data_IF_652733768506
#
_entry.id   IF_652733768506
#
_cell.length_a   1.000
_cell.length_b   1.000
_cell.length_c   1.000
_cell.angle_alpha   90.00
_cell.angle_beta   90.00
_cell.angle_gamma   90.00
#
_symmetry.space_group_name_H-M   'P 1'
#
loop_
_entity.id
_entity.type
_entity.pdbx_description
1 polymer ?
#
# COMPACT_ATOMS: atom_id res chain seq x y z
N UNK A 1 -4.68 -26.71 -3.34
CA UNK A 1 -2.82 -26.26 -4.29
C UNK A 1 -3.23 -25.14 -4.19
N UNK A 2 -2.77 -23.71 -4.31
CA UNK A 2 -2.96 -22.16 -4.88
C UNK A 2 -3.50 -22.63 -6.48
N UNK A 3 -2.94 -22.96 -7.20
CA UNK A 3 -3.11 -22.86 -8.43
C UNK A 3 -4.35 -23.67 -8.85
N UNK A 4 -4.70 -24.90 -8.21
CA UNK A 4 -6.17 -25.29 -8.29
C UNK A 4 -7.05 -25.03 -8.13
N UNK A 5 -6.82 -24.15 -6.77
CA UNK A 5 -8.23 -23.19 -6.14
C UNK A 5 -8.48 -22.17 -6.80
N UNK A 6 -7.42 -21.75 -7.75
CA UNK A 6 -7.55 -20.52 -8.70
C UNK A 6 -7.99 -20.75 -9.71
N UNK A 7 -7.80 -21.71 -10.87
CA UNK A 7 -8.19 -21.96 -11.76
C UNK A 7 -9.84 -22.59 -11.57
N UNK A 8 -9.86 -23.34 -10.44
CA UNK A 8 -11.46 -23.71 -10.61
C UNK A 8 -12.26 -22.92 -9.80
N UNK A 9 -12.21 -21.76 -8.86
CA UNK A 9 -12.66 -20.66 -8.71
C UNK A 9 -13.41 -19.58 -9.80
N UNK A 10 -14.48 -19.89 -9.86
CA UNK A 10 -15.20 -18.96 -10.98
C UNK A 10 -14.87 -17.00 -9.83
N UNK A 11 -13.87 -16.47 -10.19
CA UNK A 11 -14.09 -15.05 -9.42
C UNK A 11 -15.54 -14.13 -9.11
N UNK A 12 -15.80 -14.51 -8.29
CA UNK A 12 -17.22 -13.71 -7.58
C UNK A 12 -16.82 -12.32 -7.90
N UNK A 13 -17.40 -11.60 -8.34
CA UNK A 13 -17.58 -10.03 -7.40
C UNK A 13 -17.42 -9.98 -5.94
N UNK A 14 -16.70 -8.77 -5.98
CA UNK A 14 -16.21 -8.32 -4.42
C UNK A 14 -17.07 -8.74 -3.60
N UNK A 15 -16.74 -9.35 -2.43
CA UNK A 15 -17.65 -9.57 -1.90
C UNK A 15 -18.77 -8.72 -0.60
N UNK A 16 -19.81 -8.89 -0.99
CA UNK A 16 -20.73 -8.07 -0.65
C UNK A 16 -20.44 -7.67 1.06
N UNK A 17 -19.89 -8.16 1.89
CA UNK A 17 -19.57 -7.85 3.04
C UNK A 17 -18.63 -6.77 2.88
N UNK A 18 -17.53 -6.91 2.11
CA UNK A 18 -16.14 -5.85 2.26
C UNK A 18 -17.16 -4.71 1.64
N UNK A 19 -18.27 -4.79 0.57
CA UNK A 19 -18.76 -3.71 0.33
C UNK A 19 -19.52 -3.09 1.19
N UNK A 20 -20.24 -3.79 2.18
CA UNK A 20 -21.07 -2.72 3.32
C UNK A 20 -20.10 -2.70 4.78
N UNK A 21 -18.89 -3.16 4.45
CA UNK A 21 -17.88 -2.33 5.28
C UNK A 21 -17.07 -1.73 5.16
N UNK A 22 -16.92 -1.03 3.92
CA UNK A 22 -16.79 -0.01 3.37
C UNK A 22 -17.70 1.44 3.63
N UNK A 23 -18.68 1.14 2.88
CA UNK A 23 -19.93 1.74 3.21
C UNK A 23 -19.89 2.20 4.59
N UNK A 24 -20.03 1.72 5.44
CA UNK A 24 -20.12 1.78 7.14
C UNK A 24 -19.05 2.71 7.74
N UNK A 25 -17.94 2.44 7.02
CA UNK A 25 -16.33 2.82 7.61
C UNK A 25 -16.89 4.36 7.69
N UNK A 26 -16.09 5.06 8.51
CA UNK A 26 -16.52 6.80 9.09
C UNK A 26 -15.69 7.40 7.67
N UNK A 27 -15.81 8.55 7.76
CA UNK A 27 -15.54 9.36 6.81
C UNK A 27 -13.87 9.82 6.60
N UNK A 28 -13.62 9.95 8.18
CA UNK A 28 -12.27 10.22 8.65
C UNK A 28 -11.96 9.09 8.26
N UNK A 29 -12.10 7.77 8.67
CA UNK A 29 -11.29 6.56 8.30
C UNK A 29 -11.44 6.29 6.85
N UNK A 30 -11.85 6.56 5.91
CA UNK A 30 -12.15 6.82 4.53
C UNK A 30 -10.77 7.91 4.11
N UNK A 31 -10.74 8.88 4.54
CA UNK A 31 -10.17 10.01 3.81
C UNK A 31 -8.57 9.73 4.36
N UNK A 32 -8.09 9.79 6.17
CA UNK A 32 -6.76 9.51 6.59
C UNK A 32 -6.44 8.04 6.42
N UNK A 33 -5.35 8.43 5.39
CA UNK A 33 -4.72 6.98 4.73
C UNK A 33 -2.90 7.25 5.82
N UNK A 34 -2.90 5.75 5.73
CA UNK A 34 -1.07 5.70 6.00
C UNK A 34 -0.46 5.68 4.99
N UNK A 35 -0.83 4.90 4.17
CA UNK A 35 0.11 5.50 2.61
C UNK A 35 0.64 5.92 2.41
N UNK A 36 2.27 6.56 1.42
CA UNK A 36 2.53 7.33 1.07
C UNK A 36 1.94 7.61 -0.48
N UNK A 37 1.68 6.82 -0.73
CA UNK A 37 0.82 6.52 -2.16
C UNK A 37 -0.55 7.27 -1.76
N UNK A 38 -0.59 8.37 -2.46
CA UNK A 38 -2.44 8.70 -2.19
C UNK A 38 -3.06 7.73 -3.07
N UNK A 39 -4.32 7.43 -2.50
CA UNK A 39 -5.36 6.62 -3.10
C UNK A 39 -6.66 7.00 -3.47
N UNK A 40 -7.52 6.34 -4.68
CA UNK A 40 -8.79 6.69 -3.98
C UNK A 40 -9.44 5.77 -3.82
N UNK A 41 -10.96 5.74 -3.36
CA UNK A 41 -11.73 5.44 -2.69
C UNK A 41 -11.66 4.05 -3.00
N UNK A 42 -11.65 3.22 -4.63
CA UNK A 42 -11.57 2.27 -4.44
C UNK A 42 -10.40 1.25 -4.80
N UNK A 43 -9.40 2.60 -4.49
CA UNK A 43 -7.95 2.18 -4.93
C UNK A 43 -7.68 1.37 -3.16
N UNK A 44 -8.48 2.11 -2.67
CA UNK A 44 -8.12 2.09 -0.67
C UNK A 44 -9.29 0.56 -0.36
N UNK A 45 -10.33 0.79 -1.40
CA UNK A 45 -11.26 -0.60 -0.92
C UNK A 45 -10.41 -1.87 -1.39
N UNK A 46 -9.61 -1.95 -2.34
CA UNK A 46 -8.93 -2.86 -2.51
C UNK A 46 -7.42 -3.54 -1.74
N UNK A 47 -7.04 -2.19 -1.03
CA UNK A 47 -6.42 -2.42 0.22
C UNK A 47 -6.89 -3.26 1.23
N UNK A 48 -8.30 -2.95 1.74
CA UNK A 48 -9.08 -3.09 3.08
C UNK A 48 -9.49 -4.39 2.28
N UNK A 49 -9.52 -5.21 1.27
CA UNK A 49 -10.17 -6.20 0.78
C UNK A 49 -8.93 -7.26 1.09
N UNK A 50 -7.73 -6.88 0.41
CA UNK A 50 -6.33 -7.39 0.64
C UNK A 50 -6.22 -8.05 2.13
N UNK A 51 -6.34 -6.87 2.98
CA UNK A 51 -5.93 -6.81 4.73
C UNK A 51 -6.89 -7.95 5.20
N UNK A 52 -8.37 -8.42 4.55
CA UNK A 52 -9.33 -9.26 5.36
C UNK A 52 -8.76 -10.14 5.19
N UNK A 53 -9.16 -10.61 6.41
CA UNK A 53 -8.67 -12.51 6.97
C UNK A 53 -9.51 -13.37 5.95
N UNK A 54 -8.99 -14.28 5.52
CA UNK A 54 -10.01 -15.19 4.28
C UNK A 54 -9.87 -14.87 3.28
N UNK A 55 -10.02 -13.44 2.94
CA UNK A 55 -9.56 -12.75 1.21
C UNK A 55 -8.57 -13.84 0.78
N UNK A 56 -8.60 -14.80 -0.35
CA UNK A 56 -7.74 -15.54 -0.59
C UNK A 56 -7.09 -15.09 -1.96
N UNK A 57 -8.34 -14.44 -2.72
CA UNK A 57 -8.31 -13.91 -4.24
C UNK A 57 -8.45 -12.63 -4.58
N UNK A 58 -8.57 -11.75 -5.09
CA UNK A 58 -8.78 -10.35 -5.86
C UNK A 58 -8.39 -10.68 -7.34
N UNK A 59 -9.23 -10.11 -7.73
CA UNK A 59 -9.71 -10.09 -9.18
C UNK A 59 -9.77 -8.02 -9.37
N UNK A 60 -8.77 -7.85 -9.88
CA UNK A 60 -9.01 -5.96 -10.02
C UNK A 60 -8.90 -5.74 -11.51
N UNK A 61 -9.96 -5.52 -12.30
CA UNK A 61 -10.32 -5.09 -13.79
C UNK A 61 -10.16 -3.36 -13.81
N UNK A 62 -9.66 -3.05 -14.79
CA UNK A 62 -9.61 -1.59 -15.08
C UNK A 62 -9.37 -1.11 -16.51
N UNK A 63 -9.73 -0.02 -17.06
CA UNK A 63 -9.22 0.05 -18.52
C UNK A 63 -8.07 0.60 -18.56
N UNK A 64 -7.50 0.65 -19.53
CA UNK A 64 -6.33 1.39 -19.99
C UNK A 64 -6.75 3.25 -19.39
N UNK A 65 -5.26 3.44 -18.29
CA UNK A 65 -5.25 4.95 -18.12
C UNK A 65 -6.19 5.18 -16.11
N UNK A 66 -6.37 3.97 -15.94
CA UNK A 66 -7.27 3.73 -14.61
C UNK A 66 -6.12 3.44 -13.71
N UNK A 67 -5.01 3.92 -13.60
CA UNK A 67 -4.31 3.55 -12.30
C UNK A 67 -3.82 2.20 -11.61
N UNK A 68 -3.82 1.36 -12.83
CA UNK A 68 -3.58 0.10 -12.37
C UNK A 68 -2.31 0.31 -11.73
N UNK A 69 -1.18 0.45 -12.42
CA UNK A 69 0.21 0.34 -11.80
C UNK A 69 0.07 0.62 -10.44
N UNK A 70 -0.30 2.28 -10.31
CA UNK A 70 -0.10 3.10 -9.12
C UNK A 70 -0.82 1.95 -7.95
N UNK A 71 -2.25 1.29 -8.22
CA UNK A 71 -2.56 0.25 -7.41
C UNK A 71 -1.51 -0.48 -6.80
N UNK A 72 -1.03 -1.36 -7.86
CA UNK A 72 -0.14 -2.55 -7.56
C UNK A 72 0.96 -2.00 -6.66
N UNK A 73 1.58 -0.44 -6.88
CA UNK A 73 2.59 0.25 -5.97
C UNK A 73 1.98 0.17 -4.95
N UNK A 74 1.37 0.56 -4.52
CA UNK A 74 0.16 1.04 -3.39
C UNK A 74 0.17 -0.55 -3.12
N UNK A 75 -0.36 -1.55 -3.41
CA UNK A 75 -0.14 -2.98 -2.96
C UNK A 75 0.61 -3.02 -2.01
N UNK A 76 2.17 -2.93 -2.54
CA UNK A 76 3.47 -3.61 -2.59
C UNK A 76 4.17 -2.89 -1.46
N UNK A 77 3.76 -1.24 -1.42
CA UNK A 77 4.19 -0.56 -0.52
C UNK A 77 3.54 -0.73 0.99
N UNK A 78 2.25 -1.62 0.98
CA UNK A 78 1.72 -1.55 2.01
C UNK A 78 1.96 -2.93 2.76
N UNK A 79 2.26 -4.14 1.96
CA UNK A 79 2.88 -5.12 2.12
C UNK A 79 4.47 -5.00 2.78
N UNK A 80 5.33 -3.92 2.25
CA UNK A 80 6.48 -3.57 3.19
C UNK A 80 6.38 -2.93 4.33
N UNK A 81 5.66 -2.40 4.39
CA UNK A 81 4.70 -1.50 5.73
C UNK A 81 4.62 -2.85 6.61
N UNK A 82 3.76 -3.19 6.27
CA UNK A 82 3.21 -5.13 7.06
C UNK A 82 4.42 -5.94 7.18
N UNK A 83 5.59 -5.63 6.62
CA UNK A 83 6.85 -7.00 6.91
C UNK A 83 6.27 -8.10 5.65
N UNK A 84 5.69 -7.75 5.03
CA UNK A 84 5.23 -8.99 3.97
C UNK A 84 5.83 -9.17 3.06
N UNK A 85 6.05 -10.67 2.34
CA UNK A 85 6.46 -10.69 1.06
C UNK A 85 5.63 -10.46 -0.05
N UNK A 86 6.26 -9.74 -1.41
CA UNK A 86 4.92 -9.84 -2.65
C UNK A 86 5.88 -10.23 -3.67
N UNK A 87 5.25 -11.37 -4.54
CA UNK A 87 5.97 -11.72 -5.84
C UNK A 87 4.88 -11.12 -6.98
N UNK A 88 5.45 -10.41 -7.66
CA UNK A 88 4.80 -9.99 -8.76
C UNK A 88 5.18 -10.60 -9.80
N UNK A 89 4.11 -11.21 -10.83
CA UNK A 89 4.72 -11.95 -11.71
C UNK A 89 4.18 -11.19 -13.15
N UNK A 90 4.59 -10.92 -14.07
CA UNK A 90 3.75 -10.38 -16.35
C UNK A 90 4.43 -11.22 -16.82
N UNK A 91 3.76 -11.39 -18.02
CA UNK A 91 4.31 -11.70 -19.29
C UNK A 91 5.07 -11.01 -19.87
N UNK A 92 4.86 -9.31 -19.14
CA UNK A 92 5.34 -8.38 -20.01
C UNK A 92 6.63 -8.06 -19.20
N UNK A 93 7.60 -7.58 -19.96
CA UNK A 93 8.72 -7.28 -18.62
C UNK A 93 8.28 -5.42 -18.32
N UNK A 94 8.14 -4.83 -19.87
CA UNK A 94 8.25 -3.44 -19.90
C UNK A 94 7.05 -3.17 -18.64
N UNK A 95 5.89 -3.55 -18.10
CA UNK A 95 5.09 -4.06 -16.96
C UNK A 95 5.52 -3.81 -16.08
N UNK A 96 6.83 -5.10 -15.63
CA UNK A 96 7.62 -4.95 -14.29
C UNK A 96 8.04 -3.93 -14.04
N UNK A 97 8.88 -3.61 -15.01
CA UNK A 97 10.00 -2.25 -15.72
C UNK A 97 9.07 -1.15 -14.70
N UNK A 98 7.81 -0.49 -15.22
CA UNK A 98 7.01 0.18 -14.49
C UNK A 98 6.75 0.23 -13.15
N UNK A 99 6.66 -1.18 -12.71
CA UNK A 99 6.26 -0.81 -11.36
C UNK A 99 7.60 -1.18 -10.39
N UNK A 100 8.86 -1.22 -10.60
CA UNK A 100 9.81 -1.64 -10.33
C UNK A 100 10.25 0.38 -9.99
N UNK A 101 9.99 0.99 -11.21
CA UNK A 101 10.62 2.49 -11.47
C UNK A 101 9.55 3.27 -10.65
N UNK A 102 8.26 2.91 -10.47
CA UNK A 102 7.64 3.37 -9.80
C UNK A 102 7.66 3.13 -7.80
N UNK A 103 8.01 2.10 -7.79
CA UNK A 103 8.13 1.83 -6.50
C UNK A 103 9.44 2.33 -6.14
N UNK A 104 10.81 2.42 -6.94
CA UNK A 104 12.00 3.50 -6.91
C UNK A 104 11.47 4.91 -6.21
N UNK A 105 11.07 5.19 -7.29
CA UNK A 105 10.18 6.39 -6.98
C UNK A 105 10.07 7.20 -5.82
N UNK A 106 9.16 6.04 -5.35
CA UNK A 106 8.43 6.47 -3.87
C UNK A 106 9.17 6.03 -3.06
N UNK A 107 10.15 5.38 -3.05
CA UNK A 107 11.04 4.70 -2.08
C UNK A 107 12.05 6.15 -2.40
N UNK A 108 12.50 6.84 -2.58
CA UNK A 108 13.38 7.80 -2.99
C UNK A 108 12.57 9.36 -2.54
N UNK A 109 11.30 9.25 -2.65
CA UNK A 109 10.32 10.44 -2.03
C UNK A 109 10.29 9.98 -0.47
N UNK A 110 10.65 9.45 -0.21
CA UNK A 110 10.36 8.57 1.26
C UNK A 110 11.63 8.68 2.35
N UNK A 111 12.85 8.11 1.47
CA UNK A 111 13.66 8.03 2.01
C UNK A 111 14.48 9.90 2.32
N UNK A 112 14.33 10.77 2.54
CA UNK A 112 15.00 11.71 2.00
C UNK A 112 16.61 11.78 1.49
N UNK A 113 17.79 12.13 2.03
CA UNK A 113 19.12 11.82 1.69
C UNK A 113 19.61 10.92 2.71
N UNK A 114 18.95 9.58 2.64
CA UNK A 114 19.42 8.60 3.37
C UNK A 114 19.94 7.92 2.65
N UNK A 115 21.40 7.99 2.23
CA UNK A 115 22.13 7.01 1.30
C UNK A 115 22.27 5.65 1.97
N UNK A 116 21.80 5.10 2.70
CA UNK A 116 21.67 3.84 3.58
C UNK A 116 20.48 3.05 2.83
N UNK A 117 19.73 3.56 2.58
CA UNK A 117 18.42 3.07 2.23
C UNK A 117 18.36 1.94 1.02
N UNK A 118 18.52 0.21 1.68
CA UNK A 118 18.08 -0.50 0.22
C UNK A 118 17.15 -0.81 0.15
N UNK A 119 17.13 -0.65 -1.59
CA UNK A 119 15.98 -0.94 -2.09
C UNK A 119 15.53 -2.38 -1.87
N UNK A 120 14.58 -2.73 -1.38
CA UNK A 120 13.67 -4.30 -1.21
C UNK A 120 13.60 -5.12 -2.06
N UNK A 121 13.28 -4.27 -3.50
CA UNK A 121 13.37 -5.02 -4.87
C UNK A 121 14.00 -5.55 -5.22
N UNK A 122 14.01 -7.35 -5.14
CA UNK A 122 14.64 -8.39 -6.25
C UNK A 122 13.84 -8.43 -7.40
N UNK A 123 14.94 -8.22 -8.59
CA UNK A 123 14.18 -8.13 -10.08
C UNK A 123 14.80 -9.65 -10.54
N UNK A 124 14.39 -10.55 -10.64
CA UNK A 124 14.64 -12.01 -11.35
C UNK A 124 14.63 -11.43 -12.67
N UNK A 125 15.83 -12.29 -13.30
CA UNK A 125 15.80 -12.32 -14.81
C UNK A 125 16.65 -10.91 -15.67
N UNK A 126 16.82 -9.99 -14.97
CA UNK A 126 17.43 -8.82 -15.46
C UNK A 126 19.16 -8.86 -14.72
N UNK A 127 19.20 -8.65 -15.94
CA UNK A 127 21.23 -9.08 -16.09
C UNK A 127 22.00 -7.72 -15.55
N UNK A 128 22.67 -7.95 -14.64
CA UNK A 128 23.57 -7.24 -13.56
C UNK A 128 23.13 -7.07 -11.83
N UNK A 129 23.21 -7.25 -11.43
CA UNK A 129 23.14 -6.66 -10.26
C UNK A 129 21.95 -7.04 -8.78
N UNK A 130 21.82 -8.23 -8.66
CA UNK A 130 20.58 -8.60 -7.73
C UNK A 130 20.80 -9.50 -6.67
N UNK A 131 21.51 -10.54 -6.89
CA UNK A 131 21.38 -11.15 -5.62
C UNK A 131 22.83 -11.06 -4.61
N UNK A 132 23.48 -10.67 -5.59
CA UNK A 132 25.63 -10.82 -5.16
C UNK A 132 25.39 -9.38 -4.19
N UNK A 133 24.54 -8.02 -4.60
CA UNK A 133 24.71 -6.57 -3.87
C UNK A 133 24.38 -7.18 -2.43
N UNK A 134 22.81 -7.53 -2.90
CA UNK A 134 21.73 -7.41 -1.67
C UNK A 134 22.25 -8.56 -1.18
N UNK A 135 22.70 -9.47 -1.15
CA UNK A 135 23.27 -10.75 -0.43
C UNK A 135 24.77 -10.34 0.32
N UNK A 136 25.13 -9.24 -0.17
CA UNK A 136 26.68 -8.95 0.00
C UNK A 136 26.84 -8.55 1.77
N UNK A 137 28.16 -9.39 2.13
CA UNK A 137 28.11 -8.69 3.39
C UNK A 137 28.05 -7.11 4.21
N UNK A 138 28.75 -6.15 2.94
CA UNK A 138 29.03 -5.01 3.33
C UNK A 138 27.51 -4.54 3.13
N UNK A 139 26.19 -5.07 2.40
CA UNK A 139 24.99 -4.68 2.45
C UNK A 139 24.02 -4.70 3.43
N UNK A 140 24.46 -5.75 3.96
CA UNK A 140 23.38 -6.59 5.31
C UNK A 140 24.26 -6.04 6.14
N UNK A 141 25.22 -5.63 6.61
CA UNK A 141 25.96 -4.63 7.74
C UNK A 141 25.76 -3.21 8.07
N UNK A 142 25.10 -2.73 6.64
CA UNK A 142 24.90 -1.51 6.52
C UNK A 142 22.91 -0.89 6.36
N UNK A 143 22.68 -2.35 6.59
CA UNK A 143 21.13 -2.75 6.87
C UNK A 143 21.20 -2.75 8.75
N UNK A 144 21.81 -3.41 8.92
CA UNK A 144 21.93 -3.92 10.35
C UNK A 144 22.08 -2.59 11.05
N UNK A 145 23.01 -1.76 10.71
CA UNK A 145 23.71 -0.56 11.48
C UNK A 145 22.41 0.81 11.63
N UNK A 146 22.04 0.79 10.05
CA UNK A 146 20.80 1.35 9.74
C UNK A 146 19.49 0.99 10.75
N UNK A 147 19.09 -0.34 10.93
CA UNK A 147 17.73 -0.72 11.80
C UNK A 147 18.47 -0.21 13.19
N UNK A 148 19.46 -0.52 13.45
CA UNK A 148 20.23 0.09 15.07
C UNK A 148 20.20 1.12 15.65
N UNK A 149 20.10 2.18 14.54
CA UNK A 149 20.06 3.73 14.77
C UNK A 149 18.32 4.21 14.30
N UNK A 150 17.96 3.76 13.42
CA UNK A 150 16.26 3.63 13.60
C UNK A 150 15.80 3.73 14.71
N UNK A 151 15.48 2.54 15.21
CA UNK A 151 15.26 1.43 16.16
C UNK A 151 15.29 2.08 17.62
N UNK A 152 15.84 3.00 17.78
CA UNK A 152 15.74 3.75 19.17
C UNK A 152 14.64 5.28 18.66
N UNK A 153 14.91 6.05 17.66
CA UNK A 153 13.34 6.62 17.64
C UNK A 153 12.23 6.13 17.14
N UNK A 154 12.43 4.66 16.24
CA UNK A 154 11.20 4.16 15.36
C UNK A 154 9.70 4.23 17.15
N UNK A 155 9.79 4.02 17.41
CA UNK A 155 8.43 3.90 18.53
C UNK A 155 8.15 5.86 18.96
N UNK A 156 9.21 6.43 19.26
CA UNK A 156 8.55 7.57 18.89
C UNK A 156 8.26 8.60 17.71
N UNK A 157 8.55 8.39 16.86
CA UNK A 157 8.12 8.66 15.43
C UNK A 157 6.80 7.94 15.37
N UNK A 158 6.56 6.19 15.79
CA UNK A 158 4.85 5.69 15.44
C UNK A 158 3.88 7.01 16.17
N UNK A 159 4.36 6.43 17.86
CA UNK A 159 3.74 7.69 18.27
C UNK A 159 2.85 8.90 18.20
N UNK A 160 4.05 9.52 17.44
CA UNK A 160 3.75 11.16 17.18
C UNK A 160 2.93 10.63 15.74
N UNK A 161 3.15 10.11 14.57
CA UNK A 161 2.33 9.81 13.32
C UNK A 161 0.98 9.48 13.90
N UNK A 162 0.60 8.46 14.69
CA UNK A 162 -0.43 7.96 15.33
C UNK A 162 -1.05 9.28 15.73
N UNK A 163 -0.69 10.07 16.87
CA UNK A 163 -1.31 11.17 17.01
C UNK A 163 -1.50 12.26 16.05
N UNK A 164 -1.13 12.27 15.13
CA UNK A 164 -1.10 13.56 14.46
C UNK A 164 -2.43 12.55 13.34
N UNK A 165 -2.49 11.38 12.69
CA UNK A 165 -3.79 10.66 12.19
C UNK A 165 -5.02 10.63 12.79
N UNK A 166 -4.76 10.67 14.31
CA UNK A 166 -5.82 10.94 15.46
C UNK A 166 -6.52 12.09 15.48
N UNK A 167 -5.69 13.01 15.53
CA UNK A 167 -6.06 14.77 15.61
C UNK A 167 -6.69 15.11 14.38
N UNK A 168 -6.23 14.45 13.03
CA UNK A 168 -6.52 14.74 11.76
C UNK A 168 -8.07 14.16 11.62
N UNK A 169 -8.31 12.83 12.08
CA UNK A 169 -9.42 12.11 11.81
C UNK A 169 -10.62 12.80 13.14
N UNK A 170 -10.07 13.35 14.04
CA UNK A 170 -11.52 13.75 14.79
C UNK A 170 -11.66 15.43 14.39
N UNK A 171 -10.88 16.39 13.63
CA UNK A 171 -10.77 17.11 12.79
C UNK A 171 -11.99 17.20 11.87
N UNK A 172 -11.78 16.50 11.35
CA UNK A 172 -12.59 15.62 9.86
C UNK A 172 -13.60 15.41 10.70
N UNK A 173 -13.65 14.60 11.62
CA UNK A 173 -15.36 14.28 12.19
C UNK A 173 -16.16 15.45 12.78
N UNK A 174 -15.32 16.46 13.09
CA UNK A 174 -15.98 17.67 14.00
C UNK A 174 -16.56 18.57 12.93
N UNK A 175 -16.02 18.39 11.77
CA UNK A 175 -16.20 19.54 10.00
C UNK A 175 -17.29 18.52 9.44
N UNK A 176 -17.54 17.24 9.65
CA UNK A 176 -18.35 16.57 8.75
C UNK A 176 -19.85 16.68 9.61
N UNK A 177 -20.15 16.19 10.83
CA UNK A 177 -20.69 16.80 11.54
C UNK A 177 -21.96 17.87 11.34
N UNK A 178 -20.86 18.94 11.34
CA UNK A 178 -21.50 20.34 10.79
C UNK A 178 -22.07 20.36 9.89
N UNK A 179 -21.85 19.65 8.70
CA UNK A 179 -22.37 19.41 7.49
C UNK A 179 -23.35 18.19 7.15
N UNK A 180 -23.34 17.89 8.21
CA UNK A 180 -24.73 16.57 8.32
C UNK A 180 -26.04 17.19 8.99
N UNK A 181 -26.05 17.87 9.22
CA UNK A 181 -27.65 18.45 9.53
C UNK A 181 -28.27 19.33 8.77
N UNK A 182 -27.52 19.67 7.34
CA UNK A 182 -28.13 20.45 6.02
C UNK A 182 -28.64 19.79 5.50
N UNK A 183 -29.91 19.84 5.44
CA UNK A 183 -30.98 19.32 4.55
C UNK A 183 -30.93 20.16 3.51
N UNK A 184 -30.33 19.33 2.32
CA UNK A 184 -30.07 19.40 0.93
C UNK A 184 -31.09 19.63 0.16
N UNK A 185 -32.43 19.44 0.88
CA UNK A 185 -33.97 20.03 0.28
C UNK A 185 -34.01 21.37 0.02
N UNK A 186 -33.22 22.19 1.29
CA UNK A 186 -33.71 23.59 1.50
C UNK A 186 -32.76 24.51 0.62
N UNK A 187 -32.10 23.97 -0.02
CA UNK A 187 -30.98 24.27 -0.89
C UNK A 187 -31.41 24.68 -2.57
N UNK A 188 -32.38 24.23 -2.19
CA UNK A 188 -33.38 24.14 -4.05
C UNK A 188 -34.48 25.24 -3.63
#
# INVERSE_FOLDING_TARGET
>A
ILVDDFIHKNPKPINPEVEREWDDTSVPDKLVSTSPIPLNSEQIQILSAIRKEGCKYITVEGPPGTGKSHTITAIIFDAILNHQSVLVLSDKKEALDVVEDKITETMNRVRFDEENFQNPILRLGKTGNTYGQILAKSSIEKIKNHHRAVQKDYSSIEENISKLSNSLKEDIEVETLAYSDIDLREIT
#
